data_IF_400855806139
#
_entry.id   IF_400855806139
#
_cell.length_a   1.000
_cell.length_b   1.000
_cell.length_c   1.000
_cell.angle_alpha   90.00
_cell.angle_beta   90.00
_cell.angle_gamma   90.00
#
_symmetry.space_group_name_H-M   'P 1'
#
loop_
_entity.id
_entity.type
_entity.pdbx_description
1 polymer ?
#
# COMPACT_ATOMS: atom_id res chain seq x y z
N UNK A 1 -6.07 34.62 -0.17
CA UNK A 1 -5.04 34.12 -0.67
C UNK A 1 -5.10 32.65 -0.57
N UNK A 2 -6.03 32.34 -1.97
CA UNK A 2 -6.07 31.08 -2.16
C UNK A 2 -4.66 29.77 -2.58
N UNK A 3 -4.05 28.95 -1.55
CA UNK A 3 -3.33 28.47 -1.94
C UNK A 3 -3.55 27.60 -2.31
N UNK A 4 -3.91 27.28 -3.73
CA UNK A 4 -4.42 25.95 -4.23
C UNK A 4 -3.44 24.68 -4.64
N UNK A 5 -3.82 23.52 -4.62
CA UNK A 5 -3.05 22.59 -4.82
C UNK A 5 -2.50 22.69 -6.46
N UNK A 6 -1.17 22.51 -6.39
CA UNK A 6 -1.04 22.38 -7.42
C UNK A 6 -0.10 20.95 -8.25
N UNK A 7 -0.60 20.01 -7.50
CA UNK A 7 -0.08 18.76 -7.62
C UNK A 7 -0.81 17.57 -6.77
N UNK A 8 -0.87 16.21 -7.86
CA UNK A 8 -0.96 15.78 -7.02
C UNK A 8 0.01 14.11 -7.01
N UNK A 9 0.56 13.37 -6.00
CA UNK A 9 1.02 12.23 -5.89
C UNK A 9 0.76 11.13 -5.26
N UNK A 10 0.72 9.86 -6.14
CA UNK A 10 -0.17 8.59 -6.04
C UNK A 10 1.60 7.64 -5.87
N UNK A 11 1.73 7.32 -4.63
CA UNK A 11 3.14 6.14 -4.38
C UNK A 11 2.35 4.70 -4.50
N UNK A 12 2.29 3.60 -4.57
CA UNK A 12 2.00 2.35 -4.45
C UNK A 12 2.70 1.32 -3.68
N UNK A 13 2.24 0.89 -2.43
CA UNK A 13 3.70 0.00 -1.69
C UNK A 13 2.56 -1.51 -1.96
N UNK A 14 2.84 -2.05 -2.65
CA UNK A 14 2.86 -3.41 -2.27
C UNK A 14 3.89 -4.79 -1.42
N UNK A 15 3.49 -4.80 -0.21
CA UNK A 15 3.88 -5.61 0.59
C UNK A 15 3.18 -6.49 2.06
N UNK A 16 3.11 -7.43 2.07
CA UNK A 16 2.36 -8.82 2.74
C UNK A 16 1.63 -7.72 3.65
N UNK A 17 0.45 -7.50 3.97
CA UNK A 17 0.09 -6.92 5.45
C UNK A 17 0.36 -8.05 6.37
N UNK A 18 1.29 -8.60 6.90
CA UNK A 18 0.78 -9.13 8.25
C UNK A 18 0.36 -8.53 9.26
N UNK A 19 -1.11 -7.92 9.72
CA UNK A 19 -1.63 -7.31 10.51
C UNK A 19 -2.07 -8.19 11.57
N UNK A 20 -1.66 -8.52 12.19
CA UNK A 20 -2.03 -9.64 13.36
C UNK A 20 -2.61 -8.67 14.13
N UNK A 21 -3.82 -9.13 14.72
CA UNK A 21 -4.72 -8.71 16.27
C UNK A 21 -3.58 -8.35 17.18
N UNK A 22 -3.03 -7.12 17.34
CA UNK A 22 -3.15 -7.16 18.35
C UNK A 22 -3.65 -7.80 19.84
N UNK A 23 -2.63 -7.93 20.85
CA UNK A 23 -4.02 -8.22 22.34
C UNK A 23 -4.56 -7.14 22.54
N UNK A 24 -6.20 -7.09 23.05
CA UNK A 24 -6.52 -5.93 23.19
C UNK A 24 -5.78 -4.56 24.13
N UNK A 25 -4.88 -4.73 24.77
CA UNK A 25 -4.37 -3.78 25.67
C UNK A 25 -3.05 -2.99 24.85
N UNK A 26 -2.83 -3.18 23.45
CA UNK A 26 -1.82 -2.33 22.64
C UNK A 26 -2.77 -1.94 21.32
N UNK A 27 -3.70 -1.65 21.30
CA UNK A 27 -4.94 -1.07 20.25
C UNK A 27 -4.44 0.67 19.52
N UNK A 28 -3.74 1.16 20.72
CA UNK A 28 -3.66 2.86 20.21
C UNK A 28 -2.15 2.99 19.64
N UNK A 29 -1.55 2.42 19.14
CA UNK A 29 -0.14 2.66 18.08
C UNK A 29 -0.69 2.32 17.02
N UNK A 30 0.16 3.16 16.10
CA UNK A 30 0.40 3.18 14.71
C UNK A 30 0.83 2.16 14.04
N UNK A 31 0.02 1.01 13.54
CA UNK A 31 0.35 -0.53 13.04
C UNK A 31 1.47 -0.42 12.01
N UNK A 32 2.19 -1.28 11.99
CA UNK A 32 3.98 -1.52 11.54
C UNK A 32 3.50 -2.55 10.61
N UNK A 33 4.21 -2.06 9.63
CA UNK A 33 4.16 -3.73 8.23
C UNK A 33 5.22 -4.57 8.68
N UNK A 34 5.23 -5.88 8.87
CA UNK A 34 5.60 -6.72 9.35
C UNK A 34 6.06 -8.06 7.76
N UNK A 35 7.54 -8.29 7.80
CA UNK A 35 7.70 -8.83 6.26
C UNK A 35 7.54 -10.32 6.29
N UNK A 36 6.95 -11.21 5.68
CA UNK A 36 6.91 -11.88 5.25
C UNK A 36 8.49 -12.87 5.04
N UNK A 37 8.30 -14.09 4.94
CA UNK A 37 9.41 -15.09 4.75
C UNK A 37 9.58 -15.11 2.89
N UNK A 38 10.31 -15.28 2.89
CA UNK A 38 10.81 -15.17 1.82
C UNK A 38 10.78 -13.85 0.51
N UNK A 39 10.06 -12.79 1.58
CA UNK A 39 9.53 -11.06 1.48
C UNK A 39 10.37 -9.94 2.13
N UNK A 40 11.48 -10.05 2.32
CA UNK A 40 12.24 -9.25 3.23
C UNK A 40 12.72 -8.09 2.32
N UNK A 41 13.68 -8.49 1.27
CA UNK A 41 13.69 -7.09 0.91
C UNK A 41 12.84 -6.46 0.06
N UNK A 42 11.81 -7.14 -0.29
CA UNK A 42 10.13 -6.45 -0.74
C UNK A 42 9.81 -5.36 0.24
N UNK A 43 9.72 -5.89 1.13
CA UNK A 43 8.75 -5.80 2.63
C UNK A 43 9.60 -4.30 3.23
N UNK A 44 11.23 -4.59 3.38
CA UNK A 44 12.25 -2.97 3.53
C UNK A 44 11.72 -1.78 2.33
N UNK A 45 11.80 -2.24 1.05
CA UNK A 45 11.95 -1.30 0.07
C UNK A 45 10.32 -0.38 0.47
N UNK A 46 9.59 -1.28 0.19
CA UNK A 46 7.74 -0.72 0.24
C UNK A 46 7.79 -0.22 1.10
N UNK A 47 8.30 -0.46 2.68
CA UNK A 47 8.49 0.22 3.80
C UNK A 47 9.39 1.64 3.56
N UNK A 48 9.89 1.44 3.02
CA UNK A 48 10.87 3.18 2.62
C UNK A 48 10.02 3.97 1.72
N UNK A 49 9.53 3.29 0.57
CA UNK A 49 8.15 4.12 0.35
C UNK A 49 7.36 5.29 0.98
N UNK A 50 6.84 3.91 2.01
CA UNK A 50 5.45 4.98 2.47
C UNK A 50 6.43 5.91 3.67
N UNK A 51 7.64 5.96 3.85
CA UNK A 51 8.15 6.70 5.14
C UNK A 51 8.80 7.90 4.39
N UNK A 52 8.95 7.55 3.09
CA UNK A 52 9.51 8.60 1.85
C UNK A 52 8.40 9.75 1.36
N UNK A 53 7.23 9.01 1.50
CA UNK A 53 5.97 9.37 1.10
C UNK A 53 5.30 10.43 1.98
N UNK A 54 5.47 9.92 3.58
CA UNK A 54 4.94 10.78 4.47
C UNK A 54 5.86 11.80 5.07
N UNK A 55 7.41 11.65 4.55
CA UNK A 55 8.24 12.82 4.78
C UNK A 55 8.15 14.09 3.65
N UNK A 56 7.92 13.57 2.20
CA UNK A 56 7.22 14.55 1.46
C UNK A 56 6.12 14.96 1.63
N UNK A 57 5.21 14.49 2.03
CA UNK A 57 4.01 15.54 2.68
C UNK A 57 4.32 16.37 3.24
N UNK A 58 5.14 16.31 4.60
CA UNK A 58 5.75 17.13 5.43
C UNK A 58 6.47 18.48 4.69
N UNK A 59 7.12 18.04 3.76
CA UNK A 59 8.14 19.16 2.84
C UNK A 59 7.45 20.28 2.03
N UNK A 60 6.40 19.36 1.04
CA UNK A 60 5.52 19.99 0.05
C UNK A 60 4.21 20.82 1.26
N UNK A 61 3.96 20.85 1.98
CA UNK A 61 3.08 21.39 2.34
C UNK A 61 1.25 21.03 2.25
N UNK A 62 1.15 22.42 1.81
CA UNK A 62 -0.29 22.28 1.39
C UNK A 62 -0.94 22.34 0.07
N UNK A 63 0.50 22.48 -0.58
CA UNK A 63 0.54 22.85 -2.17
C UNK A 63 0.48 21.36 -2.99
N UNK A 64 0.98 19.99 -2.40
CA UNK A 64 0.96 18.66 -3.08
C UNK A 64 0.48 18.07 -2.17
N UNK A 65 -1.10 16.98 -2.47
CA UNK A 65 -1.56 16.09 -1.84
C UNK A 65 -0.27 14.66 -2.09
N UNK A 66 -0.13 13.70 -1.02
CA UNK A 66 0.52 12.58 -0.84
C UNK A 66 -0.04 11.04 -0.42
N UNK A 67 -0.20 10.76 -1.76
CA UNK A 67 -1.46 9.39 -0.95
C UNK A 67 -0.62 8.28 -1.27
N UNK A 68 -0.15 7.36 -0.42
CA UNK A 68 -0.05 6.02 -0.31
C UNK A 68 -0.76 4.79 -0.70
N UNK A 69 -1.23 4.10 -1.97
CA UNK A 69 -1.82 3.16 -1.67
C UNK A 69 -0.97 1.67 -1.08
N UNK A 70 -1.90 0.84 -0.16
CA UNK A 70 -1.31 0.21 0.05
C UNK A 70 -2.14 -1.51 -0.18
N UNK A 71 -1.87 -1.94 -1.33
CA UNK A 71 -2.45 -3.22 -2.35
C UNK A 71 -2.47 -4.58 -1.35
N UNK A 72 -3.11 -5.26 -1.02
CA UNK A 72 -2.98 -6.42 -0.76
C UNK A 72 -2.78 -7.61 -2.07
N UNK A 73 -3.62 -8.85 -2.42
CA UNK A 73 -3.15 -9.74 -3.26
C UNK A 73 -3.93 -9.34 -4.50
N UNK A 74 -3.41 -8.86 -5.75
CA UNK A 74 -3.77 -8.55 -6.95
C UNK A 74 -3.30 -8.80 -8.02
N UNK A 75 -4.38 -9.46 -8.91
CA UNK A 75 -4.00 -10.08 -10.46
C UNK A 75 -3.24 -9.32 -11.63
N UNK A 76 -2.59 -9.70 -11.28
CA UNK A 76 -0.44 -8.98 -11.88
C UNK A 76 0.17 -9.46 -12.26
N UNK A 77 1.09 -9.20 -13.49
CA UNK A 77 2.38 -9.84 -14.01
C UNK A 77 3.63 -10.19 -12.94
N UNK A 78 3.64 -9.10 -11.84
CA UNK A 78 4.27 -9.03 -10.78
C UNK A 78 4.58 -10.42 -10.28
N UNK A 79 3.48 -11.55 -9.68
CA UNK A 79 3.51 -12.73 -9.84
C UNK A 79 4.46 -13.36 -10.28
N UNK A 80 4.50 -13.04 -11.50
CA UNK A 80 5.42 -13.77 -12.59
C UNK A 80 6.75 -13.17 -12.67
N UNK A 81 6.88 -12.03 -12.92
CA UNK A 81 7.98 -11.37 -13.33
C UNK A 81 8.82 -10.93 -11.70
N UNK A 82 7.81 -11.01 -10.69
CA UNK A 82 8.82 -10.25 -9.18
C UNK A 82 9.61 -11.77 -8.51
N UNK A 83 9.57 -12.69 -9.29
CA UNK A 83 10.81 -13.84 -8.67
C UNK A 83 10.50 -15.24 -9.73
N UNK A 84 12.10 -15.27 -9.96
CA UNK A 84 12.41 -17.07 -10.05
C UNK A 84 12.74 -18.11 -9.15
N UNK A 85 12.75 -17.98 -8.02
CA UNK A 85 12.88 -18.87 -7.06
C UNK A 85 11.77 -19.41 -6.74
N UNK A 86 11.88 -21.00 -6.61
CA UNK A 86 10.65 -21.82 -6.89
C UNK A 86 9.98 -22.03 -5.39
N UNK A 87 10.69 -21.63 -4.52
CA UNK A 87 9.91 -21.74 -2.78
C UNK A 87 8.96 -20.43 -2.80
N UNK A 88 9.63 -19.17 -3.46
CA UNK A 88 8.87 -17.97 -3.24
C UNK A 88 7.69 -17.82 -3.90
N UNK A 89 7.30 -18.82 -5.44
CA UNK A 89 6.70 -19.10 -6.64
C UNK A 89 5.28 -19.86 -5.51
N UNK A 90 6.17 -20.69 -4.92
CA UNK A 90 5.36 -21.71 -4.04
C UNK A 90 4.27 -21.32 -3.01
N UNK A 91 5.21 -20.16 -2.02
CA UNK A 91 4.65 -19.47 -1.17
C UNK A 91 3.53 -18.13 -2.00
N UNK A 92 4.15 -17.76 -3.22
CA UNK A 92 2.76 -16.77 -3.82
C UNK A 92 1.77 -17.27 -4.25
N UNK A 93 2.06 -18.59 -4.83
CA UNK A 93 0.69 -19.34 -5.81
C UNK A 93 -0.69 -19.44 -4.82
N UNK A 94 -0.90 -19.49 -3.58
CA UNK A 94 -2.56 -19.11 -2.81
C UNK A 94 -3.02 -17.67 -2.89
N UNK A 95 -1.64 -16.77 -2.83
CA UNK A 95 -2.10 -15.23 -3.10
C UNK A 95 -2.72 -14.90 -4.18
N UNK A 96 -1.84 -15.82 -5.28
CA UNK A 96 -2.90 -15.70 -6.86
C UNK A 96 -4.27 -15.81 -6.93
N UNK A 97 -4.41 -16.98 -5.97
CA UNK A 97 -6.10 -17.53 -6.04
C UNK A 97 -7.25 -16.50 -5.36
N UNK A 98 -6.49 -15.42 -4.37
CA UNK A 98 -7.21 -14.30 -3.52
C UNK A 98 -7.57 -13.62 -4.13
N UNK A 99 -6.81 -13.28 -5.58
CA UNK A 99 -6.35 -11.90 -5.94
C UNK A 99 -7.11 -11.19 -6.46
N UNK A 100 -7.56 -9.81 -6.06
CA UNK A 100 -8.43 -8.91 -6.72
C UNK A 100 -7.96 -8.47 -8.20
N UNK A 101 -8.91 -8.42 -9.25
CA UNK A 101 -8.50 -7.33 -10.28
C UNK A 101 -7.63 -6.05 -10.02
N UNK A 102 -7.23 -5.65 -10.86
CA UNK A 102 -6.21 -4.35 -10.89
C UNK A 102 -6.92 -3.21 -11.19
N UNK A 103 -8.24 -2.90 -11.70
CA UNK A 103 -9.61 -1.99 -11.47
C UNK A 103 -9.80 -1.59 -10.28
N UNK A 104 -9.88 -2.42 -9.59
CA UNK A 104 -10.20 -2.63 -7.70
C UNK A 104 -9.21 -1.55 -6.95
N UNK A 105 -7.95 -1.71 -7.46
CA UNK A 105 -6.81 -0.20 -7.10
C UNK A 105 -6.93 0.76 -7.89
N UNK A 106 -6.95 0.69 -9.23
CA UNK A 106 -7.53 1.71 -10.07
C UNK A 106 -8.79 2.83 -9.67
N UNK A 107 -10.05 2.04 -8.77
CA UNK A 107 -10.66 2.61 -8.39
C UNK A 107 -10.30 3.40 -6.56
N UNK A 108 -9.46 2.99 -6.34
CA UNK A 108 -8.85 3.89 -5.31
C UNK A 108 -8.16 4.94 -5.43
N UNK A 109 -7.00 4.89 -6.75
CA UNK A 109 -5.93 5.80 -6.93
C UNK A 109 -7.34 6.98 -7.21
N UNK A 110 -8.48 6.70 -8.14
CA UNK A 110 -9.46 7.51 -8.84
C UNK A 110 -10.14 8.20 -7.36
N UNK A 111 -10.60 7.63 -6.45
CA UNK A 111 -11.13 8.07 -5.25
C UNK A 111 -10.16 8.98 -4.46
N UNK A 112 -8.69 8.48 -4.35
CA UNK A 112 -8.17 9.59 -3.49
C UNK A 112 -7.77 10.87 -4.22
N UNK A 113 -7.41 10.88 -6.03
CA UNK A 113 -7.45 12.52 -6.94
C UNK A 113 -8.89 13.22 -6.57
N UNK A 114 -10.44 12.43 -6.72
CA UNK A 114 -10.79 12.89 -6.91
C UNK A 114 -11.34 14.15 -5.78
N UNK A 115 -10.73 13.60 -4.25
CA UNK A 115 -11.00 14.63 -3.27
C UNK A 115 -10.76 16.00 -3.60
N UNK A 116 -11.28 16.63 -2.42
CA UNK A 116 -11.53 18.37 -2.95
C UNK A 116 -10.33 18.61 -2.30
N UNK A 117 -9.75 20.28 -2.57
CA UNK A 117 -8.47 20.49 -2.47
C UNK A 117 -7.92 20.52 -0.89
N UNK A 118 -8.78 20.45 0.28
CA UNK A 118 -9.01 20.77 1.30
C UNK A 118 -9.05 18.89 2.23
N UNK A 119 -8.66 18.11 1.37
CA UNK A 119 -8.81 17.01 1.74
C UNK A 119 -8.10 16.02 1.21
N UNK A 120 -6.94 16.01 2.23
CA UNK A 120 -5.61 14.65 1.80
C UNK A 120 -5.61 13.37 2.28
N UNK A 121 -5.87 12.63 1.45
CA UNK A 121 -5.29 11.29 1.46
C UNK A 121 -4.39 10.27 2.01
N UNK A 122 -3.98 10.11 3.02
CA UNK A 122 -2.86 10.34 3.48
C UNK A 122 -2.33 8.79 3.00
N UNK A 123 -3.52 7.56 3.21
CA UNK A 123 -2.75 6.04 3.14
C UNK A 123 -4.32 5.63 3.01
N UNK A 124 -4.09 4.60 1.64
CA UNK A 124 -5.24 3.32 1.43
C UNK A 124 -4.61 2.33 1.61
N UNK A 125 -5.36 1.12 2.27
CA UNK A 125 -5.11 -0.49 2.45
C UNK A 125 -6.10 -0.99 1.43
N UNK A 126 -5.93 -1.58 0.93
CA UNK A 126 -6.68 -2.36 -0.06
C UNK A 126 -6.29 -3.68 0.19
N UNK A 127 -7.62 -4.74 0.05
CA UNK A 127 -7.17 -5.89 -0.14
C UNK A 127 -8.21 -6.96 -0.46
N UNK A 128 -8.49 -8.24 -0.80
CA UNK A 128 -9.25 -9.04 -0.85
C UNK A 128 -9.69 -8.89 0.06
N UNK A 129 -11.28 -9.62 0.35
CA UNK A 129 -12.04 -9.75 1.66
C UNK A 129 -11.72 -11.12 2.42
N UNK A 130 -11.34 -11.99 1.10
CA UNK A 130 -10.80 -13.23 1.54
C UNK A 130 -9.65 -13.37 2.43
N UNK A 131 -8.41 -12.07 2.28
CA UNK A 131 -7.31 -12.39 2.35
C UNK A 131 -7.12 -12.33 4.02
N UNK A 132 -7.14 -13.22 4.80
CA UNK A 132 -6.98 -13.31 6.50
C UNK A 132 -5.85 -12.26 6.79
N UNK A 133 -4.87 -12.20 6.19
CA UNK A 133 -3.88 -11.32 6.52
C UNK A 133 -3.09 -9.97 5.39
#
# INVERSE_FOLDING_TARGET
>A
MKSGIEGKVVAITGASSDWRPLPPSLRLRVRKPKPSPCGTVYSGTKFAVAVISEGLRHEVGGKIRTTVIMPGAVDTELIDAGTTHKGSLEFLAPFAKLAIPADSIARAIAYAIEQPADVDVNQIVIRPTVQEF
#
